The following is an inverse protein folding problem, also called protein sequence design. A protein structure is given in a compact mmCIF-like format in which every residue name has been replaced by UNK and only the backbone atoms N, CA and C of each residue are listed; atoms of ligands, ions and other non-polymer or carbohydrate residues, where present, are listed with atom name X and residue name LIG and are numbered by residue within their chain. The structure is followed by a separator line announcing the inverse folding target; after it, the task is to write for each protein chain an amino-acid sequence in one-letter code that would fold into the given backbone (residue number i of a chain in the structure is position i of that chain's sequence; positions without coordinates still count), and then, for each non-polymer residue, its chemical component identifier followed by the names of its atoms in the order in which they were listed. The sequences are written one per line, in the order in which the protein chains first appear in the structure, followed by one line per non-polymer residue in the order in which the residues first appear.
data_IF_691088182297
#
_entry.id   IF_691088182297
#
_cell.length_a   1.000
_cell.length_b   1.000
_cell.length_c   1.000
_cell.angle_alpha   90.00
_cell.angle_beta   90.00
_cell.angle_gamma   90.00
#
_symmetry.space_group_name_H-M   'P 1'
#
loop_
_entity.id
_entity.type
_entity.pdbx_description
1 polymer ?
#
# COMPACT_ATOMS: atom_id res chain seq x y z
N UNK A 1 14.92 -30.87 -64.49
CA UNK A 1 14.06 -29.66 -64.49
C UNK A 1 13.22 -30.31 -62.93
N UNK A 2 13.90 -30.00 -62.14
CA UNK A 2 14.13 -28.44 -61.34
C UNK A 2 13.17 -27.89 -60.75
N UNK A 3 12.55 -28.22 -59.86
CA UNK A 3 11.44 -26.25 -59.40
C UNK A 3 11.95 -26.89 -57.47
N UNK A 4 12.66 -25.88 -56.82
CA UNK A 4 12.61 -25.98 -55.44
C UNK A 4 11.44 -25.85 -54.82
N UNK A 5 11.39 -25.95 -53.44
CA UNK A 5 10.17 -25.75 -52.57
C UNK A 5 11.46 -24.50 -51.39
N UNK A 6 10.40 -23.25 -51.60
CA UNK A 6 10.58 -21.91 -51.17
C UNK A 6 10.28 -22.41 -49.70
N UNK A 7 11.29 -22.67 -48.42
CA UNK A 7 11.04 -22.42 -47.45
C UNK A 7 10.92 -21.28 -46.91
N UNK A 8 9.33 -20.37 -47.12
CA UNK A 8 9.35 -18.95 -46.27
C UNK A 8 9.94 -18.56 -44.76
N UNK A 9 10.60 -18.67 -44.75
CA UNK A 9 11.06 -18.52 -43.17
C UNK A 9 10.58 -17.30 -42.32
N UNK A 10 9.46 -18.19 -41.14
CA UNK A 10 9.05 -17.41 -40.08
C UNK A 10 10.07 -16.39 -39.33
N UNK A 11 10.52 -15.11 -39.54
CA UNK A 11 11.39 -14.26 -38.75
C UNK A 11 10.94 -14.27 -37.39
N UNK A 12 11.71 -14.63 -36.58
CA UNK A 12 11.22 -14.73 -34.96
C UNK A 12 11.97 -13.02 -34.49
N UNK A 13 10.09 -12.74 -34.53
CA UNK A 13 10.41 -10.79 -34.26
C UNK A 13 11.13 -10.84 -32.64
N UNK A 14 12.49 -11.25 -32.36
CA UNK A 14 12.74 -10.82 -30.76
C UNK A 14 12.20 -9.04 -30.36
N UNK A 15 11.62 -9.25 -29.96
CA UNK A 15 11.32 -7.60 -29.65
C UNK A 15 12.06 -7.91 -28.05
N UNK A 16 13.64 -7.23 -27.74
CA UNK A 16 14.28 -7.04 -26.50
C UNK A 16 13.82 -7.05 -25.88
N UNK A 17 13.81 -6.88 -24.16
CA UNK A 17 13.31 -6.46 -23.36
C UNK A 17 14.03 -5.43 -22.86
N UNK A 18 13.89 -4.08 -22.81
CA UNK A 18 13.70 -2.90 -22.41
C UNK A 18 14.59 -3.02 -21.26
N UNK A 19 15.94 -2.59 -21.16
CA UNK A 19 17.28 -2.51 -19.93
C UNK A 19 16.18 -1.51 -18.83
N UNK A 20 15.67 -1.95 -17.71
CA UNK A 20 15.52 -1.33 -16.73
C UNK A 20 16.38 -1.01 -16.08
N UNK A 21 16.88 0.46 -15.96
CA UNK A 21 17.81 1.15 -15.47
C UNK A 21 17.68 0.72 -13.59
N UNK A 22 18.79 -0.63 -13.49
CA UNK A 22 19.06 -0.93 -12.00
C UNK A 22 19.53 0.17 -10.91
N UNK A 23 18.53 1.08 -10.44
CA UNK A 23 18.66 1.76 -9.44
C UNK A 23 20.00 1.30 -8.39
N UNK A 24 20.98 2.06 -8.33
CA UNK A 24 22.17 1.64 -7.35
C UNK A 24 21.22 1.21 -5.87
N UNK A 25 21.47 -0.16 -5.21
CA UNK A 25 20.86 -0.88 -4.05
C UNK A 25 21.77 -0.37 -3.03
N UNK A 26 21.06 1.12 -2.29
CA UNK A 26 21.43 1.57 -1.09
C UNK A 26 21.61 0.53 0.62
N UNK A 27 21.77 1.35 1.06
CA UNK A 27 21.73 0.39 2.51
C UNK A 27 20.10 -0.17 2.89
N UNK A 28 19.95 -1.60 2.85
CA UNK A 28 18.52 -2.03 3.42
C UNK A 28 18.48 -1.36 4.83
N UNK A 29 17.26 -0.40 5.01
CA UNK A 29 17.25 -0.15 6.42
C UNK A 29 16.21 -1.36 7.55
N UNK A 30 16.74 -1.07 8.59
CA UNK A 30 16.33 -2.43 9.67
C UNK A 30 14.57 -1.00 10.28
N UNK A 31 13.71 -2.33 9.94
CA UNK A 31 11.94 -1.24 10.66
C UNK A 31 11.73 -2.27 11.76
N UNK A 32 11.71 -1.12 12.67
CA UNK A 32 11.11 -1.97 13.92
C UNK A 32 9.46 -2.26 14.10
N UNK A 33 9.06 -2.70 14.79
CA UNK A 33 7.82 -3.86 14.98
C UNK A 33 7.38 -3.65 15.96
N UNK A 34 6.15 -3.29 16.64
CA UNK A 34 5.23 -3.64 17.94
C UNK A 34 4.89 -5.10 17.47
N UNK A 35 4.16 -5.21 18.95
CA UNK A 35 3.78 -6.53 19.08
C UNK A 35 2.84 -6.84 18.42
N UNK A 36 1.82 -5.74 17.66
CA UNK A 36 0.69 -5.78 16.80
C UNK A 36 1.36 -6.46 15.21
N UNK A 37 2.95 -6.19 15.00
CA UNK A 37 3.48 -6.04 13.47
C UNK A 37 3.28 -4.36 12.86
N UNK A 38 3.43 -4.12 13.68
CA UNK A 38 2.75 -1.93 13.63
C UNK A 38 4.24 -1.41 13.17
N UNK A 39 4.89 -1.24 11.88
CA UNK A 39 6.11 -0.55 12.03
C UNK A 39 5.97 0.65 12.68
N UNK A 40 6.89 0.68 13.38
CA UNK A 40 7.10 2.29 14.92
C UNK A 40 8.78 2.59 14.54
N UNK A 41 9.43 3.77 15.27
CA UNK A 41 10.31 4.47 15.06
C UNK A 41 10.71 5.35 13.90
N UNK A 42 11.95 5.28 13.35
CA UNK A 42 11.86 6.62 12.42
C UNK A 42 11.80 6.18 10.94
N UNK A 43 11.95 4.74 10.53
CA UNK A 43 11.42 4.18 9.45
C UNK A 43 10.81 3.90 9.38
N UNK A 44 9.42 3.91 9.91
CA UNK A 44 8.00 3.53 9.84
C UNK A 44 7.67 3.58 8.34
N UNK A 45 7.52 5.52 8.35
CA UNK A 45 7.25 5.81 7.02
C UNK A 45 7.45 5.61 5.64
N UNK A 46 8.82 5.38 5.85
CA UNK A 46 10.02 5.21 4.63
C UNK A 46 9.00 3.69 4.43
N UNK A 47 8.87 2.46 5.24
CA UNK A 47 8.57 1.17 4.88
C UNK A 47 7.09 1.31 4.49
N UNK A 48 5.89 2.18 4.95
CA UNK A 48 4.58 2.53 4.44
C UNK A 48 4.86 3.09 2.91
N UNK A 49 5.76 3.47 2.42
CA UNK A 49 5.80 4.81 1.34
C UNK A 49 6.16 3.18 0.32
N UNK A 50 7.13 2.40 0.67
CA UNK A 50 7.51 1.40 -0.23
C UNK A 50 6.31 0.86 -0.25
N UNK A 51 6.27 -0.21 0.75
CA UNK A 51 5.09 -0.75 0.36
C UNK A 51 3.79 -0.82 -0.23
N UNK A 52 3.61 0.51 -0.49
CA UNK A 52 2.30 1.32 -1.34
C UNK A 52 3.47 1.57 -2.60
N UNK A 53 4.25 1.79 -3.01
CA UNK A 53 4.73 1.86 -4.09
C UNK A 53 4.93 0.64 -4.93
N UNK A 54 5.23 -0.54 -4.42
CA UNK A 54 4.91 -1.82 -4.83
C UNK A 54 3.87 -2.24 -4.96
N UNK A 55 2.63 -1.90 -4.17
CA UNK A 55 1.43 -2.41 -4.70
C UNK A 55 0.96 -1.54 -5.91
N UNK A 56 1.34 -0.72 -6.05
CA UNK A 56 1.01 0.24 -7.01
C UNK A 56 1.44 0.13 -8.23
N UNK A 57 2.77 -0.86 -8.34
CA UNK A 57 3.46 -1.16 -9.78
C UNK A 57 3.46 -2.43 -9.96
N UNK A 58 3.74 -3.44 -9.31
CA UNK A 58 3.57 -4.58 -9.45
C UNK A 58 1.83 -5.58 -8.91
N UNK A 59 1.08 -4.77 -8.15
CA UNK A 59 -0.03 -5.60 -8.03
C UNK A 59 -1.19 -5.51 -9.81
N UNK A 60 -1.13 -6.05 -10.03
CA UNK A 60 -2.55 -6.55 -11.22
C UNK A 60 -3.86 -5.75 -10.78
N UNK A 61 -4.58 -4.98 -11.53
CA UNK A 61 -6.00 -4.34 -11.32
C UNK A 61 -6.86 -5.80 -11.04
N UNK A 62 -6.93 -6.48 -12.04
CA UNK A 62 -7.74 -6.65 -12.90
C UNK A 62 -8.63 -8.10 -11.52
N UNK A 63 -7.57 -8.57 -10.68
CA UNK A 63 -8.58 -9.21 -10.01
C UNK A 63 -9.87 -9.12 -9.24
N UNK A 64 -10.76 -9.26 -8.80
CA UNK A 64 -12.48 -9.20 -8.15
C UNK A 64 -11.63 -8.56 -6.76
N UNK A 65 -11.04 -9.66 -6.21
CA UNK A 65 -10.95 -9.84 -4.70
C UNK A 65 -9.50 -9.96 -4.48
N UNK A 66 -8.80 -9.35 -3.20
CA UNK A 66 -7.59 -9.74 -2.77
C UNK A 66 -7.27 -11.91 -2.46
N UNK A 67 -8.17 -12.43 -2.20
CA UNK A 67 -7.80 -13.66 -2.09
C UNK A 67 -7.76 -13.90 -3.78
N UNK A 68 -8.07 -13.72 -4.26
CA UNK A 68 -8.11 -14.18 -5.70
C UNK A 68 -7.05 -14.06 -6.57
N UNK A 69 -6.43 -12.99 -5.83
CA UNK A 69 -4.96 -12.76 -6.27
C UNK A 69 -4.03 -14.04 -6.17
N UNK A 70 -3.16 -14.70 -7.66
CA UNK A 70 -2.39 -15.87 -7.53
C UNK A 70 -1.31 -15.66 -5.97
N UNK A 71 -0.80 -16.75 -5.17
CA UNK A 71 -0.50 -16.81 -4.41
C UNK A 71 0.99 -16.55 -4.68
N UNK A 72 1.64 -17.14 -5.78
CA UNK A 72 2.69 -16.71 -6.85
C UNK A 72 3.06 -15.18 -6.71
N UNK A 73 2.21 -14.21 -6.86
CA UNK A 73 2.09 -13.22 -7.23
C UNK A 73 2.20 -11.89 -5.90
N UNK A 74 1.09 -12.66 -4.76
CA UNK A 74 1.86 -12.11 -3.67
C UNK A 74 3.29 -12.68 -3.20
N UNK A 75 3.77 -13.50 -3.26
CA UNK A 75 4.92 -14.01 -3.24
C UNK A 75 6.37 -12.77 -3.86
N UNK A 76 5.70 -12.64 -5.12
CA UNK A 76 6.91 -11.82 -6.02
C UNK A 76 6.66 -10.03 -5.12
N UNK A 77 5.71 -10.28 -4.60
CA UNK A 77 5.04 -8.72 -3.91
C UNK A 77 5.88 -8.50 -2.33
N UNK A 78 5.97 -9.51 -1.93
CA UNK A 78 7.15 -10.26 -0.68
C UNK A 78 7.77 -9.82 -1.38
N UNK A 79 8.61 -10.44 -2.10
CA UNK A 79 10.19 -10.27 -2.63
C UNK A 79 10.34 -8.96 -3.18
N UNK A 80 9.36 -7.84 -3.68
CA UNK A 80 9.83 -6.78 -4.22
C UNK A 80 10.18 -6.19 -3.24
N UNK A 81 9.41 -6.33 -1.72
CA UNK A 81 9.63 -5.70 -0.48
C UNK A 81 11.09 -5.68 0.06
N UNK A 82 11.34 -7.24 0.16
CA UNK A 82 12.27 -7.41 0.84
C UNK A 82 13.85 -6.84 0.00
N UNK A 83 14.02 -6.42 -1.48
CA UNK A 83 14.73 -6.17 -2.14
C UNK A 83 14.73 -5.28 -1.53
N UNK A 84 14.35 -3.94 -1.18
CA UNK A 84 14.19 -2.86 -0.35
C UNK A 84 14.52 -2.38 0.65
N UNK A 85 13.83 -2.99 1.36
CA UNK A 85 13.64 -3.38 3.05
C UNK A 85 14.53 -4.74 3.49
N UNK A 86 15.13 -4.70 4.85
CA UNK A 86 15.24 -6.03 5.20
C UNK A 86 14.27 -5.96 6.03
N UNK A 87 13.54 -7.06 6.25
CA UNK A 87 12.37 -7.83 7.27
C UNK A 87 12.21 -9.02 7.74
N UNK A 88 12.12 -9.62 8.94
CA UNK A 88 12.20 -11.06 9.55
C UNK A 88 10.41 -11.55 8.80
N UNK A 89 10.61 -12.46 8.26
CA UNK A 89 9.76 -13.34 7.48
C UNK A 89 7.97 -13.36 8.83
N UNK A 90 8.17 -13.19 9.87
CA UNK A 90 7.36 -12.70 10.47
C UNK A 90 6.54 -11.89 10.36
N UNK A 91 7.09 -10.70 9.84
CA UNK A 91 6.73 -9.63 9.23
C UNK A 91 5.89 -9.98 7.55
N UNK A 92 5.63 -11.15 7.15
CA UNK A 92 5.06 -11.16 5.74
C UNK A 92 3.68 -10.86 5.63
N UNK A 93 2.65 -11.94 6.90
CA UNK A 93 1.30 -11.32 6.55
C UNK A 93 0.97 -10.28 6.99
N UNK A 94 1.69 -9.13 7.73
CA UNK A 94 1.41 -8.08 8.32
C UNK A 94 1.90 -7.03 6.82
N UNK A 95 2.50 -7.42 6.13
CA UNK A 95 3.17 -6.65 4.99
C UNK A 95 2.21 -6.73 3.83
N UNK A 96 2.18 -8.37 3.61
CA UNK A 96 0.55 -8.78 2.94
C UNK A 96 -0.82 -7.80 3.08
N UNK A 97 -1.21 -7.63 4.34
CA UNK A 97 -2.43 -6.99 5.00
C UNK A 97 -2.20 -5.39 4.08
N UNK A 98 -0.96 -4.72 4.30
CA UNK A 98 -0.72 -3.06 3.93
C UNK A 98 -0.32 -3.28 2.40
N UNK A 99 -0.31 -4.47 1.93
CA UNK A 99 -0.46 -4.53 0.22
C UNK A 99 -1.58 -4.54 -0.11
N UNK A 100 -2.30 -5.35 0.63
CA UNK A 100 -3.82 -5.69 0.05
C UNK A 100 -4.54 -4.10 0.18
N UNK A 101 -3.98 -3.52 1.30
CA UNK A 101 -4.34 -1.66 1.48
C UNK A 101 -4.30 -1.30 0.24
N UNK A 102 -3.37 -1.08 0.19
CA UNK A 102 -2.83 -0.34 -1.03
C UNK A 102 -3.16 -0.34 -2.28
N UNK A 103 -3.46 -1.90 -2.51
CA UNK A 103 -3.60 -2.39 -3.68
C UNK A 103 -5.15 -1.89 -3.83
N UNK A 104 -5.91 -1.59 -3.16
CA UNK A 104 -7.52 -0.97 -2.84
C UNK A 104 -7.44 -0.09 -3.25
N UNK A 105 -6.66 0.62 -2.41
CA UNK A 105 -6.42 1.91 -2.97
C UNK A 105 -5.78 2.30 -4.40
N UNK A 106 -5.34 1.93 -4.91
CA UNK A 106 -4.69 2.14 -6.60
C UNK A 106 -6.29 1.55 -7.27
N UNK A 107 -6.95 0.51 -7.03
CA UNK A 107 -8.45 0.21 -7.64
C UNK A 107 -8.98 1.34 -7.01
N UNK A 108 -9.12 1.99 -6.05
CA UNK A 108 -10.13 3.02 -6.30
C UNK A 108 -9.69 4.40 -6.80
N UNK A 109 -8.44 5.13 -7.10
CA UNK A 109 -8.18 5.93 -7.79
C UNK A 109 -8.22 5.09 -9.14
N UNK A 110 -8.05 4.44 -9.75
CA UNK A 110 -8.69 3.86 -11.30
C UNK A 110 -9.73 3.77 -11.39
N UNK A 111 -10.62 3.42 -10.71
CA UNK A 111 -11.95 3.69 -10.77
C UNK A 111 -12.78 5.17 -10.62
N UNK A 112 -11.89 5.87 -10.09
CA UNK A 112 -11.70 7.53 -10.92
C UNK A 112 -12.23 7.92 -11.88
N UNK A 113 -10.78 7.38 -12.27
CA UNK A 113 -10.27 7.30 -14.25
C UNK A 113 -11.82 6.72 -14.97
N UNK A 114 -12.13 5.57 -14.68
CA UNK A 114 -13.27 4.93 -15.13
C UNK A 114 -14.33 5.43 -15.24
N UNK A 115 -15.01 6.65 -14.20
CA UNK A 115 -16.05 7.16 -14.10
C UNK A 115 -16.07 8.63 -14.81
N UNK A 116 -14.83 8.92 -15.15
CA UNK A 116 -15.10 10.30 -15.72
C UNK A 116 -15.45 10.10 -16.96
N UNK A 117 -15.62 8.89 -17.71
CA UNK A 117 -16.01 8.52 -19.07
C UNK A 117 -17.16 8.00 -18.78
N UNK A 118 -18.33 8.12 -19.88
CA UNK A 118 -19.83 7.77 -19.85
C UNK A 118 -20.08 6.48 -20.57
N UNK A 119 -19.42 5.79 -21.50
CA UNK A 119 -19.22 4.82 -22.29
C UNK A 119 -17.93 3.95 -21.99
N UNK A 120 -18.50 2.72 -22.45
CA UNK A 120 -17.03 1.74 -21.92
C UNK A 120 -16.27 1.84 -23.46
N UNK A 121 -16.75 1.97 -24.42
CA UNK A 121 -15.21 1.88 -25.46
C UNK A 121 -14.54 3.52 -25.34
N UNK A 122 -15.28 4.03 -24.91
CA UNK A 122 -14.00 5.39 -24.35
C UNK A 122 -13.64 5.22 -23.27
N UNK A 123 -13.80 4.26 -21.81
CA UNK A 123 -13.36 3.68 -20.67
C UNK A 123 -12.05 3.11 -21.59
N UNK A 124 -11.90 2.19 -21.75
CA UNK A 124 -11.11 1.14 -22.88
C UNK A 124 -9.98 2.39 -23.34
N UNK A 125 -10.26 2.85 -24.02
CA UNK A 125 -9.63 3.83 -25.27
C UNK A 125 -8.72 4.71 -24.18
N UNK A 126 -9.12 5.92 -23.23
CA UNK A 126 -8.21 6.76 -22.57
C UNK A 126 -8.20 5.87 -21.41
N UNK A 127 -7.32 4.98 -21.24
CA UNK A 127 -6.66 3.99 -20.12
C UNK A 127 -6.24 5.29 -19.31
N UNK A 128 -5.34 4.89 -17.79
CA UNK A 128 -3.94 5.32 -17.54
C UNK A 128 -2.89 5.18 -18.42
N UNK A 129 -2.08 5.96 -17.94
CA UNK A 129 -1.04 5.14 -18.92
C UNK A 129 0.26 4.43 -18.18
N UNK A 130 -0.20 4.68 -16.76
CA UNK A 130 0.83 3.94 -15.81
C UNK A 130 0.51 2.57 -15.59
N UNK A 131 -0.61 1.69 -16.80
CA UNK A 131 -1.50 0.72 -16.27
C UNK A 131 -1.40 0.01 -17.50
N UNK A 132 -1.51 -1.33 -17.76
CA UNK A 132 -0.85 -1.91 -19.04
C UNK A 132 -2.70 -2.15 -19.89
N UNK A 133 -2.82 -1.89 -21.33
CA UNK A 133 -3.49 -1.69 -21.82
C UNK A 133 -4.20 -3.05 -21.32
N UNK A 134 -4.21 -4.04 -21.23
CA UNK A 134 -4.84 -5.17 -21.45
C UNK A 134 -5.41 -5.64 -19.58
N UNK A 135 -4.44 -5.02 -18.92
CA UNK A 135 -5.21 -4.76 -17.37
C UNK A 135 -5.69 -3.91 -17.43
N UNK A 136 -6.11 -2.54 -17.68
CA UNK A 136 -7.19 -2.05 -17.68
C UNK A 136 -8.46 -2.52 -18.64
N UNK A 137 -8.48 -2.84 -19.82
CA UNK A 137 -9.82 -3.01 -20.31
C UNK A 137 -10.00 -4.05 -19.47
N UNK A 138 -9.65 -5.24 -18.80
CA UNK A 138 -9.75 -6.35 -17.69
C UNK A 138 -10.97 -5.50 -16.81
N UNK A 139 -10.14 -4.39 -15.91
CA UNK A 139 -10.67 -3.86 -14.85
C UNK A 139 -11.45 -3.29 -14.95
N UNK A 140 -11.74 -2.50 -16.31
CA UNK A 140 -13.01 -1.97 -17.25
C UNK A 140 -13.84 -2.93 -17.29
N UNK A 141 -14.08 -4.04 -17.89
CA UNK A 141 -15.20 -5.51 -17.93
C UNK A 141 -15.14 -5.65 -16.61
N UNK A 142 -14.61 -5.75 -16.02
CA UNK A 142 -15.27 -5.96 -14.24
C UNK A 142 -16.17 -5.02 -13.67
N UNK A 143 -15.74 -3.42 -13.67
CA UNK A 143 -16.39 -2.75 -12.96
C UNK A 143 -17.63 -2.59 -13.72
N UNK A 144 -17.93 -2.98 -15.41
CA UNK A 144 -18.90 -3.01 -15.85
C UNK A 144 -20.30 -3.82 -15.48
N UNK A 145 -19.56 -4.92 -14.92
CA UNK A 145 -20.66 -6.16 -14.55
C UNK A 145 -21.21 -5.68 -13.61
N UNK A 146 -23.09 -5.88 -13.55
CA UNK A 146 -24.58 -5.27 -12.85
C UNK A 146 -23.75 -5.50 -11.20
N UNK A 147 -23.51 -6.97 -10.89
CA UNK A 147 -23.13 -7.11 -9.41
C UNK A 147 -22.59 -5.88 -8.98
N UNK A 148 -21.20 -5.68 -9.84
CA UNK A 148 -20.31 -4.61 -9.15
C UNK A 148 -20.93 -3.59 -8.86
N UNK A 149 -21.59 -2.64 -9.75
CA UNK A 149 -22.46 -1.47 -9.77
C UNK A 149 -23.13 -1.44 -8.81
N UNK A 150 -24.25 -2.81 -8.62
CA UNK A 150 -25.02 -2.77 -7.62
C UNK A 150 -24.17 -2.75 -6.25
N UNK A 151 -23.54 -3.24 -5.71
CA UNK A 151 -22.23 -3.61 -4.61
C UNK A 151 -22.39 -2.08 -4.43
N UNK A 152 -21.32 -0.94 -5.41
CA UNK A 152 -21.47 -0.15 -5.36
C UNK A 152 -22.34 1.13 -5.12
N UNK A 153 -23.35 0.61 -5.55
CA UNK A 153 -24.62 2.07 -5.47
C UNK A 153 -24.82 1.58 -4.13
N UNK A 154 -24.71 0.16 -3.19
CA UNK A 154 -25.70 -0.14 -2.22
C UNK A 154 -24.28 0.57 -0.80
N UNK A 155 -23.06 0.33 -1.52
CA UNK A 155 -21.54 1.17 0.00
C UNK A 155 -22.16 2.98 -0.64
N UNK A 156 -22.39 2.96 -1.50
CA UNK A 156 -22.57 4.76 -1.54
C UNK A 156 -23.77 5.03 -0.49
N UNK A 157 -25.22 4.56 -0.89
CA UNK A 157 -26.47 4.80 0.16
C UNK A 157 -25.69 4.51 1.67
N UNK A 158 -24.98 3.45 1.96
CA UNK A 158 -24.46 3.37 3.16
C UNK A 158 -23.97 3.85 4.07
N UNK A 159 -23.02 4.49 3.04
CA UNK A 159 -22.12 5.48 3.35
C UNK A 159 -22.69 7.03 3.56
N UNK A 160 -23.55 7.25 3.04
CA UNK A 160 -24.55 8.67 3.03
C UNK A 160 -25.37 8.74 4.06
N UNK A 161 -26.18 6.93 4.81
CA UNK A 161 -26.63 6.73 5.66
C UNK A 161 -26.18 7.16 6.87
N UNK A 162 -24.44 7.15 7.02
CA UNK A 162 -23.68 7.00 7.97
C UNK A 162 -23.32 8.32 8.76
N UNK A 163 -24.45 8.89 9.73
CA UNK A 163 -24.12 10.13 10.74
C UNK A 163 -23.07 10.39 11.37
N UNK A 164 -22.45 9.54 11.98
CA UNK A 164 -21.45 9.74 12.70
C UNK A 164 -20.01 8.79 13.00
N UNK A 165 -19.24 8.99 11.60
CA UNK A 165 -17.93 8.78 11.31
C UNK A 165 -16.89 8.61 12.54
N UNK A 166 -16.45 7.78 13.15
CA UNK A 166 -15.30 8.36 14.14
C UNK A 166 -14.10 8.35 13.67
N UNK A 167 -13.41 9.46 14.25
CA UNK A 167 -12.37 10.16 13.66
C UNK A 167 -10.88 9.82 14.18
N UNK A 168 -10.37 9.51 14.69
CA UNK A 168 -8.84 9.43 15.45
C UNK A 168 -8.19 10.38 14.24
N UNK A 169 -7.39 11.24 15.04
CA UNK A 169 -6.91 12.54 14.63
C UNK A 169 -5.71 12.18 13.48
N UNK A 170 -5.40 13.24 13.22
CA UNK A 170 -4.07 13.11 12.14
C UNK A 170 -3.16 11.88 12.96
N UNK A 171 -2.78 11.59 13.73
CA UNK A 171 -2.00 10.37 14.32
C UNK A 171 -2.80 9.29 14.26
N UNK A 172 -2.08 8.53 14.19
CA UNK A 172 -2.72 6.99 14.58
C UNK A 172 -2.80 6.27 15.98
N UNK A 173 -3.20 5.01 16.57
CA UNK A 173 -3.37 4.54 18.05
C UNK A 173 -1.75 4.24 18.18
N UNK A 174 -0.94 3.87 17.35
CA UNK A 174 0.03 3.16 17.59
C UNK A 174 1.25 4.16 17.80
N UNK A 175 1.82 5.16 17.19
CA UNK A 175 2.62 6.37 17.36
C UNK A 175 1.72 7.32 18.57
N UNK A 176 0.51 7.03 19.29
CA UNK A 176 0.02 7.46 20.23
C UNK A 176 0.42 7.00 21.29
N UNK A 177 0.20 5.49 21.30
CA UNK A 177 0.48 4.77 22.66
C UNK A 177 2.26 5.15 22.31
N UNK A 178 3.20 4.86 21.79
CA UNK A 178 4.23 5.42 21.88
C UNK A 178 5.04 6.51 22.19
N UNK A 179 4.33 7.36 22.11
CA UNK A 179 4.50 8.80 23.14
C UNK A 179 3.87 8.97 24.77
N UNK A 180 3.18 7.85 24.96
CA UNK A 180 2.40 8.56 26.41
C UNK A 180 3.50 7.02 26.68
N UNK A 181 3.95 6.23 26.37
CA UNK A 181 4.99 5.22 26.94
C UNK A 181 6.07 5.85 26.89
N UNK A 182 6.39 6.45 26.07
CA UNK A 182 7.95 7.52 26.42
C UNK A 182 7.69 8.65 27.45
N UNK A 183 6.44 9.14 27.60
CA UNK A 183 6.00 10.40 28.38
C UNK A 183 6.09 9.61 29.85
N UNK A 184 5.11 8.51 29.90
CA UNK A 184 5.25 8.08 31.16
C UNK A 184 7.10 7.43 31.88
N UNK A 185 7.44 6.98 30.50
CA UNK A 185 9.11 6.48 31.58
C UNK A 185 9.82 7.54 31.75
N UNK A 186 9.46 8.88 30.89
CA UNK A 186 10.28 10.49 31.68
C UNK A 186 9.67 10.59 32.90
N UNK A 187 8.34 10.45 33.10
CA UNK A 187 8.14 10.81 34.35
C UNK A 187 8.38 10.05 35.18
N UNK A 188 8.89 8.43 35.20
CA UNK A 188 8.92 8.00 36.06
C UNK A 188 10.68 7.85 36.50
N UNK A 189 11.10 8.85 36.33
CA UNK A 189 12.63 9.11 35.43
C UNK A 189 13.06 10.52 36.89
N UNK A 190 12.20 10.84 37.17
CA UNK A 190 12.10 12.39 37.58
C UNK A 190 11.47 12.06 39.14
N UNK A 191 11.80 11.16 40.20
CA UNK A 191 10.78 11.04 41.28
C UNK A 191 11.07 12.37 42.42
N UNK A 192 12.10 13.53 42.24
CA UNK A 192 12.93 14.19 42.98
C UNK A 192 12.98 15.78 42.62
N UNK A 193 12.34 15.83 41.48
CA UNK A 193 11.59 17.37 42.08
C UNK A 193 10.79 17.74 42.48
N UNK A 194 9.80 17.14 42.81
CA UNK A 194 8.49 17.64 43.54
C UNK A 194 8.78 17.78 44.75
N UNK A 195 9.34 17.36 45.50
CA UNK A 195 10.06 17.43 46.69
C UNK A 195 10.81 18.45 47.60
N UNK A 196 11.29 18.71 46.74
CA UNK A 196 13.01 20.06 47.16
C UNK A 196 11.80 21.53 47.31
N UNK A 197 10.40 21.36 47.11
CA UNK A 197 9.83 22.61 47.03
C UNK A 197 8.98 23.34 48.03
N UNK A 198 8.71 22.17 48.87
CA UNK A 198 8.02 22.64 50.27
C UNK A 198 8.87 22.81 51.24
N UNK A 199 10.23 22.47 51.19
CA UNK A 199 11.40 22.74 52.35
C UNK A 199 11.67 24.41 52.17
N UNK A 200 11.27 25.28 50.73
CA UNK A 200 12.13 26.59 50.85
C UNK A 200 10.99 27.85 50.86
N UNK A 201 9.67 27.53 51.47
CA UNK A 201 8.89 28.52 51.62
C UNK A 201 8.98 29.48 52.69
N UNK A 202 9.37 30.65 52.27
CA UNK A 202 10.07 31.68 53.49
C UNK A 202 8.54 32.40 54.16
N UNK A 203 7.55 31.80 54.33
CA UNK A 203 6.19 32.03 55.01
C UNK A 203 5.72 31.53 56.76
N UNK A 204 6.96 30.82 56.80
CA UNK A 204 6.76 30.23 58.16
C UNK A 204 7.28 30.71 59.50
N UNK A 205 8.39 31.97 59.33
CA UNK A 205 8.59 32.44 60.07
C UNK A 205 8.03 34.17 60.29
N UNK A 206 6.73 34.66 60.39
CA UNK A 206 6.59 35.73 61.24
C UNK A 206 5.09 35.51 62.42
#
# INVERSE_FOLDING_TARGET
MSEAYETSGFGANESEPSETRMKPKGPRFQVEFNADGQATGQYRAKYATIVRQVARTHCPPMYKDWAEVLVLTKDELWKDVLEEIDLPLIQRECTLRKLNTAWKQKKYELRKVYDMYPTNAERKRKGPKKVKKEEWEAFVDMCSIEEAKTKRCNGKLSREKMKNPHTTGRMGASPIIEQLEEINRLVSIEPDIVERDLDNDPVAMV
#
